data_IF_562403330049
#
_entry.id   IF_562403330049
#
_cell.length_a   1.000
_cell.length_b   1.000
_cell.length_c   1.000
_cell.angle_alpha   90.00
_cell.angle_beta   90.00
_cell.angle_gamma   90.00
#
_symmetry.space_group_name_H-M   'P 1'
#
loop_
_entity.id
_entity.type
_entity.pdbx_description
1 polymer ?
#
# COMPACT_ATOMS: atom_id res chain seq x y z
N UNK A 1 -15.60 -21.46 30.21
CA UNK A 1 -16.19 -21.20 28.87
C UNK A 1 -16.88 -20.51 28.22
N UNK A 2 -16.67 -18.90 28.38
CA UNK A 2 -17.93 -17.97 27.52
C UNK A 2 -17.07 -17.44 26.66
N UNK A 3 -17.36 -17.77 25.42
CA UNK A 3 -17.25 -16.97 24.23
C UNK A 3 -17.89 -15.86 24.08
N UNK A 4 -17.88 -14.77 24.45
CA UNK A 4 -18.73 -13.39 24.18
C UNK A 4 -18.22 -13.12 22.34
N UNK A 5 -18.95 -13.24 22.03
CA UNK A 5 -19.53 -12.75 19.88
C UNK A 5 -20.07 -11.65 20.68
N UNK A 6 -18.87 -10.27 21.00
CA UNK A 6 -19.23 -9.20 21.28
C UNK A 6 -19.51 -8.90 19.27
N UNK A 7 -20.82 -9.18 18.96
CA UNK A 7 -21.48 -8.62 17.59
C UNK A 7 -21.07 -6.62 17.52
N UNK A 8 -19.49 -6.86 16.87
CA UNK A 8 -19.51 -5.24 16.40
C UNK A 8 -20.79 -5.37 15.62
N UNK A 9 -21.11 -3.71 16.17
CA UNK A 9 -21.71 -3.29 15.47
C UNK A 9 -22.01 -3.08 14.09
N UNK A 10 -22.34 -4.01 12.62
CA UNK A 10 -22.41 -3.38 11.52
C UNK A 10 -22.31 -1.82 10.71
N UNK A 11 -21.77 -0.92 11.21
CA UNK A 11 -21.49 0.41 10.73
C UNK A 11 -21.86 0.24 9.12
N UNK A 12 -22.40 -0.14 8.55
CA UNK A 12 -22.79 -0.16 7.05
C UNK A 12 -22.28 1.37 6.68
N UNK A 13 -20.73 1.78 6.48
CA UNK A 13 -20.29 2.99 6.01
C UNK A 13 -19.66 2.18 4.60
N UNK A 14 -20.30 1.73 3.81
CA UNK A 14 -19.91 1.22 2.46
C UNK A 14 -18.90 2.27 2.12
N UNK A 15 -17.82 1.72 1.83
CA UNK A 15 -16.48 2.09 1.40
C UNK A 15 -16.85 2.73 -0.07
N UNK A 16 -16.35 4.10 -0.19
CA UNK A 16 -17.03 4.28 -1.80
C UNK A 16 -16.10 4.19 -2.63
N UNK A 17 -16.80 3.63 -3.77
CA UNK A 17 -15.69 2.75 -5.00
C UNK A 17 -15.44 4.07 -5.66
N UNK A 18 -15.68 5.36 -5.81
CA UNK A 18 -15.47 6.47 -6.56
C UNK A 18 -15.25 7.72 -5.90
N UNK A 19 -14.28 8.98 -5.87
CA UNK A 19 -13.94 9.74 -5.31
C UNK A 19 -15.42 10.48 -5.44
N UNK A 20 -16.60 10.20 -6.45
CA UNK A 20 -17.95 11.26 -6.63
C UNK A 20 -18.50 10.43 -4.79
N UNK A 21 -18.63 9.52 -4.56
CA UNK A 21 -19.32 9.19 -3.43
C UNK A 21 -18.27 8.98 -2.04
N UNK A 22 -16.89 9.48 -2.07
CA UNK A 22 -16.01 9.72 -1.56
C UNK A 22 -16.24 11.28 -0.42
N UNK A 23 -16.45 11.99 -1.59
CA UNK A 23 -17.12 13.55 -0.67
C UNK A 23 -18.17 13.43 -0.65
N UNK A 24 -19.35 12.78 -0.98
CA UNK A 24 -20.34 12.62 -0.37
C UNK A 24 -20.88 12.06 1.14
N UNK A 25 -19.89 10.97 1.08
CA UNK A 25 -19.77 10.28 2.09
C UNK A 25 -19.75 10.80 3.49
N UNK A 26 -19.85 10.49 4.74
CA UNK A 26 -20.22 10.91 6.16
C UNK A 26 -18.85 11.51 6.29
N UNK A 27 -17.63 10.81 5.87
CA UNK A 27 -16.39 10.88 6.21
C UNK A 27 -15.36 11.99 5.33
N UNK A 28 -16.24 12.63 4.19
CA UNK A 28 -15.80 13.02 3.44
C UNK A 28 -14.36 13.90 3.76
N UNK A 29 -14.46 14.69 5.09
CA UNK A 29 -13.01 15.17 5.07
C UNK A 29 -11.93 14.38 5.88
N UNK A 30 -12.07 13.13 6.23
CA UNK A 30 -10.73 12.37 6.38
C UNK A 30 -10.49 12.15 4.87
N UNK A 31 -11.44 11.66 3.85
CA UNK A 31 -10.95 11.27 2.44
C UNK A 31 -9.91 12.10 1.57
N UNK A 32 -10.61 13.58 1.95
CA UNK A 32 -9.79 14.60 1.16
C UNK A 32 -8.59 15.17 2.17
N UNK A 33 -8.38 14.84 3.38
CA UNK A 33 -7.50 14.84 3.96
C UNK A 33 -6.35 13.78 3.54
N UNK A 34 -6.93 12.99 3.53
CA UNK A 34 -5.40 11.53 3.47
C UNK A 34 -5.37 11.98 1.91
N UNK A 35 -6.50 12.26 1.18
CA UNK A 35 -5.48 12.31 -0.61
C UNK A 35 -4.35 13.64 -0.50
N UNK A 36 -4.78 14.38 0.25
CA UNK A 36 -4.23 15.57 -0.12
C UNK A 36 -2.72 15.49 0.60
N UNK A 37 -2.77 14.87 1.87
CA UNK A 37 -1.48 14.35 2.57
C UNK A 37 -0.65 13.46 1.81
N UNK A 38 -1.59 12.91 1.13
CA UNK A 38 -0.53 11.60 -0.25
C UNK A 38 0.32 12.12 -1.48
N UNK A 39 -0.63 13.32 -1.77
CA UNK A 39 -0.21 14.24 -2.73
C UNK A 39 1.29 14.88 -2.37
N UNK A 40 0.98 15.42 -0.80
CA UNK A 40 2.05 16.33 -0.21
C UNK A 40 3.41 15.25 -0.22
N UNK A 41 3.16 13.93 0.43
CA UNK A 41 4.30 13.38 0.60
C UNK A 41 5.46 13.13 -0.82
N UNK A 42 4.39 12.95 -1.63
CA UNK A 42 4.77 12.43 -2.98
C UNK A 42 5.47 13.60 -3.71
N UNK A 43 4.76 14.68 -3.46
CA UNK A 43 5.66 16.04 -4.36
C UNK A 43 6.80 16.25 -3.15
N UNK A 44 6.56 15.83 -1.62
CA UNK A 44 8.01 15.89 -1.14
C UNK A 44 9.40 15.42 -1.28
N UNK A 45 8.72 13.82 -1.66
CA UNK A 45 9.72 12.84 -1.79
C UNK A 45 10.45 13.07 -3.31
N UNK A 46 9.75 14.41 -4.30
CA UNK A 46 10.60 14.39 -5.32
C UNK A 46 10.50 13.14 -6.41
N UNK A 47 9.75 12.24 -6.26
CA UNK A 47 9.37 10.93 -6.91
C UNK A 47 8.73 11.24 -8.19
N UNK A 48 8.11 12.10 -9.00
CA UNK A 48 7.69 12.57 -9.79
C UNK A 48 7.56 13.39 -10.71
N UNK A 49 8.07 14.02 -11.79
CA UNK A 49 7.60 15.22 -12.25
C UNK A 49 6.22 14.75 -13.64
N UNK A 50 5.71 16.05 -13.59
CA UNK A 50 4.93 16.18 -14.51
C UNK A 50 5.12 16.48 -16.23
N UNK A 51 5.22 15.21 -16.97
CA UNK A 51 5.24 15.58 -18.55
C UNK A 51 4.23 15.45 -19.18
N UNK A 52 4.50 16.37 -20.25
CA UNK A 52 3.48 16.03 -21.24
C UNK A 52 3.66 14.56 -21.68
N UNK A 53 2.11 13.87 -22.17
CA UNK A 53 1.84 12.76 -22.66
C UNK A 53 2.88 12.81 -23.80
N UNK A 54 3.45 11.84 -23.94
CA UNK A 54 4.32 10.85 -25.45
C UNK A 54 3.02 10.61 -26.35
N UNK A 55 3.23 11.08 -27.60
CA UNK A 55 2.36 10.56 -28.81
C UNK A 55 1.81 9.27 -29.11
N UNK A 56 2.96 8.44 -28.71
CA UNK A 56 3.22 7.13 -28.69
C UNK A 56 3.27 5.94 -27.60
N UNK A 57 2.97 6.79 -26.30
CA UNK A 57 3.50 5.92 -25.16
C UNK A 57 1.68 5.35 -24.88
N UNK A 58 1.82 4.27 -24.42
CA UNK A 58 0.40 3.90 -23.53
C UNK A 58 1.27 4.22 -22.02
N UNK A 59 0.05 5.28 -21.30
CA UNK A 59 0.26 5.83 -19.68
C UNK A 59 -0.30 4.76 -18.53
N UNK A 60 0.66 4.21 -18.07
CA UNK A 60 0.08 3.74 -17.05
C UNK A 60 -1.12 4.45 -16.07
N UNK A 61 -2.44 3.66 -16.17
CA UNK A 61 -3.33 5.11 -15.27
C UNK A 61 -3.12 4.87 -13.74
N UNK A 62 -3.60 5.94 -13.05
CA UNK A 62 -3.46 5.54 -11.47
C UNK A 62 -5.12 5.34 -11.22
N UNK A 63 -5.56 5.24 -9.98
CA UNK A 63 -6.92 4.85 -9.40
C UNK A 63 -7.16 5.67 -8.14
N UNK A 64 -7.26 5.99 -7.17
CA UNK A 64 -8.05 6.42 -6.21
C UNK A 64 -8.81 5.47 -5.47
N UNK A 65 -8.36 4.15 -4.42
CA UNK A 65 -8.68 2.89 -3.67
C UNK A 65 -9.39 3.38 -2.56
N UNK A 66 -10.46 3.63 -2.06
CA UNK A 66 -10.95 4.24 -0.81
C UNK A 66 -11.46 2.58 0.18
N UNK A 67 -10.03 2.57 1.15
CA UNK A 67 -10.19 1.82 1.86
C UNK A 67 -10.39 2.51 3.34
N UNK A 68 -11.14 2.01 4.33
CA UNK A 68 -10.44 2.48 5.68
C UNK A 68 -10.25 1.28 6.50
N UNK A 69 -9.25 1.54 6.51
CA UNK A 69 -8.39 0.41 7.28
C UNK A 69 -8.74 0.47 9.01
N UNK A 70 -9.64 0.30 9.57
CA UNK A 70 -9.68 0.46 11.12
C UNK A 70 -8.38 -0.36 11.59
N UNK A 71 -7.30 0.68 11.94
CA UNK A 71 -6.23 0.16 12.33
C UNK A 71 -6.56 -0.60 14.14
N UNK A 72 -5.32 -1.19 14.62
CA UNK A 72 -5.53 -2.18 15.93
C UNK A 72 -6.10 -0.55 16.78
N UNK A 73 -7.04 -0.85 17.34
CA UNK A 73 -7.92 -0.03 17.90
C UNK A 73 -7.19 0.80 19.59
N UNK A 74 -6.54 1.90 19.24
CA UNK A 74 -5.67 2.56 20.56
C UNK A 74 -4.35 2.99 19.82
N UNK A 75 -4.18 2.14 18.99
CA UNK A 75 -2.36 2.03 18.48
C UNK A 75 -2.21 2.77 16.70
N UNK A 76 -3.35 2.67 15.92
CA UNK A 76 -2.88 3.04 15.11
C UNK A 76 -3.87 3.94 14.01
N UNK A 77 -4.05 5.52 13.92
CA UNK A 77 -5.26 6.37 13.35
C UNK A 77 -5.49 5.87 11.81
N UNK A 78 -6.98 5.19 11.80
CA UNK A 78 -7.60 4.88 10.40
C UNK A 78 -7.21 5.46 9.28
N UNK A 79 -6.16 4.49 8.54
CA UNK A 79 -5.96 4.70 7.19
C UNK A 79 -6.82 4.69 5.96
N UNK A 80 -6.96 5.87 5.67
CA UNK A 80 -7.97 6.07 4.32
C UNK A 80 -7.11 5.55 3.07
N UNK A 81 -7.14 4.55 2.75
CA UNK A 81 -6.24 3.74 1.12
C UNK A 81 -5.83 4.94 0.00
N UNK A 82 -5.05 4.54 -0.63
CA UNK A 82 -4.27 5.70 -1.00
C UNK A 82 -4.28 5.88 -2.73
N UNK A 83 -3.61 6.32 -3.55
CA UNK A 83 -3.52 6.34 -4.76
C UNK A 83 -2.77 5.02 -5.32
N UNK A 84 -3.49 4.49 -6.03
CA UNK A 84 -2.65 3.08 -6.76
C UNK A 84 -2.40 3.36 -8.52
N UNK A 85 -0.83 2.65 -9.09
CA UNK A 85 -1.32 2.20 -10.11
C UNK A 85 -2.03 1.61 -10.96
N UNK A 86 -2.24 1.10 -11.79
CA UNK A 86 -2.99 0.21 -12.86
C UNK A 86 -2.19 -0.43 -13.06
N UNK A 87 -1.62 -1.46 -12.11
CA UNK A 87 -0.39 -2.22 -12.83
C UNK A 87 -1.31 -3.51 -13.58
N UNK A 88 -1.96 -4.07 -13.82
CA UNK A 88 -2.60 -4.72 -14.72
C UNK A 88 -2.70 -4.12 -16.06
N UNK A 89 -2.41 -3.17 -16.62
CA UNK A 89 -2.09 -2.50 -17.85
C UNK A 89 -0.94 -2.03 -18.11
N UNK A 90 0.08 -2.60 -17.02
CA UNK A 90 1.85 -3.00 -17.60
C UNK A 90 1.72 -3.85 -18.56
N UNK A 91 2.83 -3.72 -19.55
CA UNK A 91 3.54 -4.50 -20.50
C UNK A 91 4.58 -4.95 -20.12
N UNK A 92 4.91 -6.30 -20.27
CA UNK A 92 6.28 -6.86 -19.56
C UNK A 92 6.90 -6.68 -20.89
N UNK A 93 8.77 -5.93 -21.03
CA UNK A 93 9.21 -5.33 -21.77
C UNK A 93 9.17 -3.88 -22.28
N UNK A 94 8.23 -3.43 -21.57
CA UNK A 94 7.58 -2.34 -21.66
C UNK A 94 7.37 -0.54 -20.52
N UNK A 95 7.01 -1.56 -19.73
CA UNK A 95 6.34 -1.08 -18.54
C UNK A 95 7.01 -1.35 -16.85
N UNK A 96 7.78 -2.73 -17.20
CA UNK A 96 8.65 -3.06 -15.86
C UNK A 96 9.87 -4.01 -16.22
N UNK A 97 10.33 -3.38 -16.96
CA UNK A 97 11.64 -3.53 -17.51
C UNK A 97 12.92 -2.89 -16.38
N UNK A 98 12.42 -1.95 -15.70
CA UNK A 98 12.97 -1.53 -14.34
C UNK A 98 12.56 -1.49 -12.87
N UNK A 99 13.56 -2.00 -12.58
CA UNK A 99 13.17 -2.08 -10.86
C UNK A 99 11.96 -2.99 -10.44
N UNK A 100 12.18 -4.19 -10.49
CA UNK A 100 11.54 -5.26 -9.25
C UNK A 100 12.39 -5.02 -8.29
N UNK A 101 11.28 -5.00 -7.05
CA UNK A 101 11.14 -4.94 -5.46
C UNK A 101 11.76 -6.30 -5.47
N UNK A 102 13.23 -6.24 -4.55
CA UNK A 102 13.78 -7.71 -4.24
C UNK A 102 12.23 -8.40 -3.57
N UNK A 103 12.44 -9.34 -4.31
CA UNK A 103 11.12 -10.53 -3.58
C UNK A 103 12.43 -11.82 -3.26
N UNK A 104 12.45 -11.80 -1.66
CA UNK A 104 12.99 -12.89 -1.39
C UNK A 104 12.14 -14.14 -2.12
N UNK A 105 13.50 -15.26 -1.93
CA UNK A 105 12.44 -17.02 -2.44
C UNK A 105 12.21 -16.92 -1.19
N UNK A 106 11.39 -18.31 -1.33
CA UNK A 106 10.92 -19.14 -0.71
C UNK A 106 11.88 -19.99 0.19
N UNK A 107 12.67 -20.90 -0.76
CA UNK A 107 14.10 -21.45 -1.18
C UNK A 107 15.22 -20.60 0.06
N UNK A 108 15.02 -19.47 0.06
CA UNK A 108 16.38 -18.60 0.58
C UNK A 108 15.80 -18.22 2.10
N UNK A 109 14.53 -18.33 2.19
CA UNK A 109 13.83 -18.01 3.83
C UNK A 109 13.80 -19.46 4.68
N UNK A 110 14.10 -20.88 3.66
CA UNK A 110 13.90 -21.51 4.69
C UNK A 110 15.48 -22.45 4.72
N UNK A 111 16.09 -21.98 3.83
CA UNK A 111 17.77 -22.77 3.57
C UNK A 111 18.07 -21.50 4.42
N UNK A 112 18.14 -19.97 5.09
CA UNK A 112 18.06 -19.45 6.27
C UNK A 112 17.75 -19.57 7.85
N UNK A 113 16.84 -20.34 7.80
CA UNK A 113 15.85 -21.15 9.04
C UNK A 113 16.66 -22.17 9.38
N UNK A 114 16.79 -23.36 8.52
CA UNK A 114 17.48 -24.40 8.55
C UNK A 114 19.09 -24.05 9.00
N UNK A 115 19.24 -23.09 9.03
CA UNK A 115 21.43 -22.81 9.52
C UNK A 115 20.69 -21.99 10.91
N UNK A 116 19.88 -20.76 11.02
CA UNK A 116 19.69 -21.02 12.50
C UNK A 116 18.82 -22.20 12.82
N UNK A 117 17.98 -22.97 12.72
CA UNK A 117 18.34 -24.41 13.51
C UNK A 117 19.27 -25.17 13.93
N UNK A 118 19.64 -25.24 13.03
CA UNK A 118 21.44 -26.03 12.91
C UNK A 118 22.39 -25.84 14.41
N UNK A 119 22.23 -24.32 14.34
CA UNK A 119 23.06 -23.78 14.97
C UNK A 119 22.61 -22.96 16.48
N UNK A 120 21.49 -23.76 16.56
CA UNK A 120 20.97 -22.76 17.39
C UNK A 120 20.81 -21.27 17.91
N UNK A 121 20.47 -20.46 16.69
CA UNK A 121 20.89 -19.15 16.95
C UNK A 121 19.98 -18.24 16.99
N UNK A 122 18.83 -17.01 17.50
CA UNK A 122 18.37 -16.69 17.57
C UNK A 122 18.02 -15.63 16.55
N UNK A 123 16.73 -15.74 15.52
CA UNK A 123 16.37 -14.98 14.50
C UNK A 123 15.39 -13.56 14.87
N UNK A 124 15.85 -12.53 14.62
CA UNK A 124 15.07 -11.42 14.77
C UNK A 124 14.71 -10.87 13.21
N UNK A 125 13.07 -10.37 12.97
CA UNK A 125 12.82 -9.90 11.87
C UNK A 125 12.32 -8.04 12.45
N UNK A 126 12.34 -7.56 11.22
CA UNK A 126 12.58 -6.36 11.14
C UNK A 126 12.05 -5.82 10.21
N UNK A 127 10.17 -5.26 10.18
CA UNK A 127 9.82 -4.48 8.90
C UNK A 127 10.10 -3.39 9.11
N UNK A 128 10.44 -2.81 7.95
CA UNK A 128 11.17 -1.20 7.74
C UNK A 128 10.13 -0.65 6.73
N UNK A 129 9.13 0.22 7.58
CA UNK A 129 8.51 1.14 6.40
C UNK A 129 8.98 1.71 5.55
N UNK A 130 8.25 1.86 4.51
CA UNK A 130 8.64 1.90 3.03
C UNK A 130 10.08 1.51 2.72
N UNK A 131 10.81 0.57 2.56
CA UNK A 131 11.64 0.04 2.37
C UNK A 131 12.19 0.44 0.71
N UNK A 132 11.15 0.11 0.08
CA UNK A 132 11.37 0.08 -1.40
C UNK A 132 11.77 1.70 -1.89
N UNK A 133 11.36 2.64 -0.70
CA UNK A 133 12.36 3.88 -0.82
C UNK A 133 14.19 4.45 -0.79
N UNK A 134 14.55 2.82 0.46
CA UNK A 134 15.67 3.16 0.77
C UNK A 134 16.56 2.17 0.26
N UNK A 135 16.26 1.24 -0.39
CA UNK A 135 16.84 0.35 -1.71
C UNK A 135 17.82 1.22 -2.65
N UNK A 136 19.01 1.10 -2.53
CA UNK A 136 19.72 0.85 -4.17
C UNK A 136 19.76 -0.13 -4.59
N UNK A 137 19.26 -0.26 -6.50
CA UNK A 137 18.66 -1.10 -7.01
C UNK A 137 20.10 -1.89 -7.70
#
# INVERSE_FOLDING_TARGET
MTYTLSAASEVDDQEPLSYKEAIKSRHNKHWVKSMHEEMKSLEKKQTWILVKKPENQKLVGCKWIFKSNKGILGKESPRYKALVAKGFTQQLGVDYNEIFSPVVKHTSIRTILSIVAKEDLELEQMDVKTAFLHGDL
#
